data_IF_366684755934
#
_entry.id   IF_366684755934
#
_cell.length_a   1.000
_cell.length_b   1.000
_cell.length_c   1.000
_cell.angle_alpha   90.00
_cell.angle_beta   90.00
_cell.angle_gamma   90.00
#
_symmetry.space_group_name_H-M   'P 1'
#
loop_
_entity.id
_entity.type
_entity.pdbx_description
1 polymer ?
#
# COMPACT_ATOMS: atom_id res chain seq x y z
N UNK A 1 16.88 -13.28 -67.72
CA UNK A 1 16.79 -12.09 -66.47
C UNK A 1 15.49 -12.53 -65.65
N UNK A 2 15.48 -13.34 -64.51
CA UNK A 2 14.47 -14.12 -63.74
C UNK A 2 14.20 -12.69 -62.97
N UNK A 3 12.89 -12.57 -62.66
CA UNK A 3 11.87 -12.32 -61.39
C UNK A 3 10.77 -13.07 -61.20
N UNK A 4 10.66 -12.80 -59.85
CA UNK A 4 10.32 -13.94 -58.74
C UNK A 4 8.69 -14.13 -59.04
N UNK A 5 8.07 -15.02 -58.12
CA UNK A 5 6.72 -15.30 -58.01
C UNK A 5 6.30 -14.66 -56.71
N UNK A 6 4.46 -14.29 -56.88
CA UNK A 6 3.85 -13.80 -55.92
C UNK A 6 2.66 -14.36 -55.67
N UNK A 7 2.69 -15.47 -54.63
CA UNK A 7 1.07 -16.34 -54.61
C UNK A 7 -0.09 -15.72 -54.16
N UNK A 8 -1.21 -15.98 -54.28
CA UNK A 8 -2.32 -16.08 -53.81
C UNK A 8 -2.76 -16.47 -52.57
N UNK A 9 -2.79 -15.89 -51.58
CA UNK A 9 -3.72 -16.33 -50.45
C UNK A 9 -4.41 -14.46 -50.06
N UNK A 10 -5.79 -14.59 -50.05
CA UNK A 10 -6.33 -15.36 -48.29
C UNK A 10 -7.81 -15.15 -48.98
N UNK A 11 -8.40 -16.59 -48.12
CA UNK A 11 -9.71 -16.80 -48.00
C UNK A 11 -10.66 -15.99 -47.17
N UNK A 12 -11.74 -15.44 -47.82
CA UNK A 12 -13.02 -15.52 -47.07
C UNK A 12 -13.75 -16.37 -46.66
N UNK A 13 -14.01 -16.19 -44.79
CA UNK A 13 -15.35 -16.48 -44.32
C UNK A 13 -15.74 -16.69 -42.81
N UNK A 14 -16.42 -16.20 -42.40
CA UNK A 14 -17.33 -16.79 -41.40
C UNK A 14 -16.96 -16.25 -39.81
N UNK A 15 -17.82 -14.78 -39.82
CA UNK A 15 -18.26 -14.45 -38.56
C UNK A 15 -19.74 -14.37 -38.54
N UNK A 16 -19.91 -14.81 -38.08
CA UNK A 16 -22.06 -14.99 -37.63
C UNK A 16 -22.22 -13.64 -37.02
N UNK A 17 -23.32 -13.32 -37.23
CA UNK A 17 -24.38 -12.07 -37.09
C UNK A 17 -24.64 -12.27 -35.64
N UNK A 18 -24.32 -11.48 -34.61
CA UNK A 18 -24.36 -11.10 -32.93
C UNK A 18 -25.33 -10.28 -33.25
N UNK A 19 -26.30 -10.35 -32.93
CA UNK A 19 -28.00 -9.37 -32.72
C UNK A 19 -27.52 -8.53 -32.09
N UNK A 20 -27.14 -6.98 -32.62
CA UNK A 20 -26.79 -5.62 -31.46
C UNK A 20 -27.39 -5.58 -30.52
N UNK A 21 -28.78 -5.49 -30.70
CA UNK A 21 -29.59 -5.17 -29.49
C UNK A 21 -28.88 -5.86 -27.91
N UNK A 22 -28.83 -7.18 -27.99
CA UNK A 22 -28.06 -7.34 -26.43
C UNK A 22 -26.98 -7.19 -25.88
N UNK A 23 -25.87 -6.31 -27.25
CA UNK A 23 -24.77 -5.94 -26.55
C UNK A 23 -25.00 -4.37 -25.77
N UNK A 24 -26.14 -3.82 -26.25
CA UNK A 24 -26.78 -2.58 -25.79
C UNK A 24 -26.95 -2.82 -24.12
N UNK A 25 -27.71 -3.78 -23.96
CA UNK A 25 -28.22 -4.49 -22.44
C UNK A 25 -27.13 -4.55 -21.87
N UNK A 26 -26.46 -4.69 -22.18
CA UNK A 26 -25.07 -5.59 -21.34
C UNK A 26 -24.13 -3.77 -20.93
N UNK A 27 -24.16 -2.93 -22.30
CA UNK A 27 -23.23 -1.64 -21.79
C UNK A 27 -24.44 -1.04 -20.79
N UNK A 28 -25.58 -0.68 -21.15
CA UNK A 28 -26.37 -0.13 -19.66
C UNK A 28 -25.99 -0.60 -18.57
N UNK A 29 -25.89 -1.83 -18.53
CA UNK A 29 -25.64 -2.39 -17.02
C UNK A 29 -24.14 -2.33 -16.45
N UNK A 30 -23.41 -2.03 -17.11
CA UNK A 30 -21.96 -1.47 -17.00
C UNK A 30 -22.13 0.05 -16.19
N UNK A 31 -22.70 0.80 -17.20
CA UNK A 31 -22.32 2.54 -16.83
C UNK A 31 -22.94 2.87 -15.86
N UNK A 32 -23.47 2.11 -14.96
CA UNK A 32 -24.16 2.76 -13.60
C UNK A 32 -23.81 2.38 -12.14
N UNK A 33 -21.61 2.12 -11.94
CA UNK A 33 -21.17 1.93 -10.99
C UNK A 33 -19.82 2.84 -10.75
N UNK A 34 -19.77 3.72 -11.93
CA UNK A 34 -19.19 5.03 -11.47
C UNK A 34 -19.44 5.93 -10.35
N UNK A 35 -19.28 5.93 -9.48
CA UNK A 35 -19.41 7.18 -8.73
C UNK A 35 -18.07 7.70 -7.83
N UNK A 36 -17.12 8.25 -8.40
CA UNK A 36 -15.88 8.75 -7.90
C UNK A 36 -16.34 9.89 -7.45
N UNK A 37 -16.66 10.30 -5.99
CA UNK A 37 -16.58 11.06 -5.08
C UNK A 37 -14.85 11.18 -4.51
N UNK A 38 -14.39 12.37 -4.34
CA UNK A 38 -13.36 13.02 -3.45
C UNK A 38 -13.11 12.36 -1.68
N UNK A 39 -13.01 10.80 -2.08
CA UNK A 39 -12.93 9.72 -0.96
C UNK A 39 -11.18 9.77 -0.50
N UNK A 40 -11.04 9.63 0.47
CA UNK A 40 -9.61 9.59 1.09
C UNK A 40 -9.26 8.44 0.44
N UNK A 41 -9.72 7.27 0.61
CA UNK A 41 -9.55 6.12 -0.34
C UNK A 41 -9.13 6.34 -1.74
N UNK A 42 -9.71 6.94 -2.15
CA UNK A 42 -9.52 7.61 -3.94
C UNK A 42 -8.08 7.99 -4.58
N UNK A 43 -8.03 9.22 -2.79
CA UNK A 43 -6.48 9.88 -3.19
C UNK A 43 -5.63 9.08 -2.82
N UNK A 44 -5.25 7.69 -1.89
CA UNK A 44 -4.17 6.94 -1.76
C UNK A 44 -4.52 5.90 -2.87
N UNK A 45 -5.78 5.98 -3.88
CA UNK A 45 -5.79 4.64 -5.04
C UNK A 45 -6.00 3.70 -4.13
N UNK A 46 -6.46 3.02 -2.95
CA UNK A 46 -7.13 2.09 -2.51
C UNK A 46 -8.57 1.85 -2.47
N UNK A 47 -9.08 0.98 -2.55
CA UNK A 47 -10.56 0.42 -1.94
C UNK A 47 -10.80 0.82 -0.84
N UNK A 48 -12.18 0.94 -0.43
CA UNK A 48 -13.03 1.12 0.84
C UNK A 48 -12.76 -0.18 1.99
N UNK A 49 -12.37 -1.32 1.30
CA UNK A 49 -12.46 -2.47 1.71
C UNK A 49 -10.91 -2.69 2.15
N UNK A 50 -10.04 -1.55 1.88
CA UNK A 50 -8.11 -2.27 1.79
C UNK A 50 -8.34 -2.13 3.51
N UNK A 51 -7.15 -3.39 3.97
CA UNK A 51 -6.74 -3.46 5.07
C UNK A 51 -5.55 -2.28 5.46
N UNK A 52 -5.47 -2.12 6.62
CA UNK A 52 -4.09 -1.34 7.21
C UNK A 52 -3.18 -1.34 6.52
N UNK A 53 -2.72 -2.47 6.21
CA UNK A 53 -1.65 -3.11 5.87
C UNK A 53 -1.45 -2.73 3.94
N UNK A 54 -2.86 -2.72 3.59
CA UNK A 54 -2.74 -2.15 1.96
C UNK A 54 -3.04 -0.65 2.26
N UNK A 55 -3.28 -0.03 2.98
CA UNK A 55 -3.53 1.67 2.81
C UNK A 55 -1.79 1.75 3.26
N UNK A 56 -1.07 1.74 4.24
CA UNK A 56 0.46 2.01 4.37
C UNK A 56 0.93 1.34 3.28
N UNK A 57 0.73 0.33 2.51
CA UNK A 57 1.72 -0.13 1.31
C UNK A 57 1.61 1.15 0.06
N UNK A 58 0.04 1.71 0.04
CA UNK A 58 -0.55 2.44 -0.80
C UNK A 58 0.42 3.71 -0.88
N UNK A 59 0.27 4.51 0.58
CA UNK A 59 0.77 5.27 1.47
C UNK A 59 1.98 5.47 1.23
N UNK A 60 3.03 4.34 1.17
CA UNK A 60 4.27 4.24 1.02
C UNK A 60 4.94 4.58 -0.30
N UNK A 61 4.20 4.34 -0.90
CA UNK A 61 4.21 4.09 -2.82
C UNK A 61 4.23 5.85 -2.71
N UNK A 62 2.69 6.10 -2.47
CA UNK A 62 2.91 7.66 -2.95
C UNK A 62 3.63 8.70 -2.38
N UNK A 63 4.03 8.08 -0.55
CA UNK A 63 4.98 9.23 -0.20
C UNK A 63 6.83 8.89 -1.00
N UNK A 64 6.87 8.27 -1.22
CA UNK A 64 8.26 7.68 -2.25
C UNK A 64 8.35 8.86 -3.72
N UNK A 65 7.11 8.82 -3.92
CA UNK A 65 6.93 9.77 -5.12
C UNK A 65 6.83 11.11 -5.24
N UNK A 66 5.82 11.78 -3.89
CA UNK A 66 5.00 13.04 -3.76
C UNK A 66 6.31 13.84 -2.75
N UNK A 67 6.81 13.39 -1.62
CA UNK A 67 7.76 13.96 -1.16
C UNK A 67 8.50 15.07 -1.74
N UNK A 68 8.40 16.05 -0.97
CA UNK A 68 8.84 17.20 -1.41
C UNK A 68 10.19 17.12 -1.83
N UNK A 69 11.41 17.02 -0.86
CA UNK A 69 12.66 16.69 -0.91
C UNK A 69 12.90 15.84 -2.95
N UNK A 70 11.98 15.69 -3.50
CA UNK A 70 11.99 14.72 -4.35
C UNK A 70 11.47 15.73 -5.98
N UNK A 71 10.57 16.43 -4.88
CA UNK A 71 9.44 17.09 -6.11
C UNK A 71 10.04 18.89 -5.74
N UNK A 72 11.24 19.47 -5.51
CA UNK A 72 11.59 20.73 -5.12
C UNK A 72 11.31 21.61 -6.11
N UNK A 73 11.05 21.30 -7.27
CA UNK A 73 10.59 22.16 -8.57
C UNK A 73 8.75 22.60 -8.53
N UNK A 74 8.43 22.00 -7.50
CA UNK A 74 7.03 21.73 -7.36
C UNK A 74 6.56 22.44 -6.06
N UNK A 75 6.10 23.92 -6.28
CA UNK A 75 5.54 24.54 -5.17
C UNK A 75 4.60 23.86 -4.31
N UNK A 76 3.58 23.33 -5.02
CA UNK A 76 2.50 22.53 -4.02
C UNK A 76 2.59 21.48 -3.01
N UNK A 77 4.62 20.88 -3.86
CA UNK A 77 4.93 19.26 -2.78
C UNK A 77 4.54 19.15 -1.70
N UNK A 78 4.61 20.48 -0.97
CA UNK A 78 4.26 20.34 0.43
C UNK A 78 3.07 19.97 1.36
N UNK A 79 2.10 20.77 0.79
CA UNK A 79 0.64 21.38 0.60
C UNK A 79 0.16 19.95 0.53
N UNK A 80 0.28 18.82 -1.19
CA UNK A 80 -0.33 17.65 -1.07
C UNK A 80 0.50 16.41 -0.65
N UNK A 81 1.32 16.68 0.05
CA UNK A 81 1.95 15.77 0.93
C UNK A 81 1.90 15.95 2.59
N UNK A 82 1.64 16.98 2.74
CA UNK A 82 0.74 17.62 3.96
C UNK A 82 -0.52 16.76 4.05
N UNK A 83 -1.34 16.88 2.54
CA UNK A 83 -2.97 16.30 2.50
C UNK A 83 -2.71 14.94 2.74
N UNK A 84 -1.82 14.23 1.76
CA UNK A 84 -1.26 12.79 2.04
C UNK A 84 -1.35 11.86 3.02
N UNK A 85 -0.63 12.97 3.75
CA UNK A 85 -0.04 12.03 5.39
C UNK A 85 -1.54 12.55 6.70
N UNK A 86 -2.57 13.47 6.58
CA UNK A 86 -3.58 13.69 7.06
C UNK A 86 -4.11 12.89 6.98
N UNK A 87 -4.64 12.34 5.20
CA UNK A 87 -5.12 11.06 4.74
C UNK A 87 -4.82 9.59 5.37
N UNK A 88 -3.51 9.22 5.36
CA UNK A 88 -3.04 7.98 5.83
C UNK A 88 -3.68 8.23 7.30
N UNK A 89 -3.12 9.47 8.14
CA UNK A 89 -3.36 9.36 9.58
C UNK A 89 -4.86 9.12 10.00
N UNK A 90 -5.87 9.51 9.41
CA UNK A 90 -7.38 9.42 9.29
C UNK A 90 -7.25 7.46 8.82
N UNK A 91 -6.85 7.04 7.99
CA UNK A 91 -7.34 5.99 7.75
C UNK A 91 -6.59 4.31 8.12
N UNK A 92 -5.24 4.98 8.73
CA UNK A 92 -4.56 4.15 9.37
C UNK A 92 -5.41 3.62 10.82
N UNK A 93 -5.43 4.53 11.55
CA UNK A 93 -6.55 4.45 12.51
C UNK A 93 -7.84 4.17 12.54
N UNK A 94 -8.47 2.89 13.13
CA UNK A 94 -9.83 2.02 13.25
C UNK A 94 -11.12 3.25 13.49
N UNK A 95 -10.73 3.93 14.67
CA UNK A 95 -11.08 4.95 15.25
C UNK A 95 -11.89 6.08 14.32
N UNK A 96 -10.64 6.92 14.04
CA UNK A 96 -10.76 7.95 13.09
C UNK A 96 -11.36 7.41 11.84
N UNK A 97 -11.11 6.46 10.49
CA UNK A 97 -11.49 5.81 9.62
C UNK A 97 -12.67 5.50 10.10
N UNK A 98 -13.64 5.27 11.08
CA UNK A 98 -14.81 5.00 11.72
C UNK A 98 -15.74 6.15 11.55
N UNK A 99 -14.94 7.24 11.80
CA UNK A 99 -15.64 8.47 12.50
C UNK A 99 -16.07 9.11 11.17
N UNK A 100 -14.57 9.03 10.13
CA UNK A 100 -14.91 9.73 8.80
C UNK A 100 -15.74 8.69 7.42
N UNK A 101 -16.03 7.68 7.85
CA UNK A 101 -16.73 6.83 7.15
C UNK A 101 -18.59 7.19 7.51
N UNK A 102 -18.56 7.73 8.95
CA UNK A 102 -19.69 7.76 9.36
C UNK A 102 -20.11 8.89 9.29
N UNK A 103 -19.38 10.60 9.50
CA UNK A 103 -19.73 11.64 9.09
C UNK A 103 -19.02 12.74 8.33
N UNK A 104 -18.17 12.25 7.07
CA UNK A 104 -17.07 12.29 6.46
C UNK A 104 -15.66 13.87 6.96
N UNK A 105 -15.43 14.37 6.59
CA UNK A 105 -14.61 15.24 7.11
C UNK A 105 -15.05 15.74 8.14
N UNK A 106 -16.02 16.08 8.72
CA UNK A 106 -16.82 16.92 9.43
C UNK A 106 -16.60 16.09 10.67
N UNK A 107 -16.55 15.00 10.66
CA UNK A 107 -16.21 14.13 11.77
C UNK A 107 -14.75 13.91 12.26
N UNK A 108 -14.13 14.86 11.99
CA UNK A 108 -12.59 14.99 12.21
C UNK A 108 -12.36 16.47 12.39
N UNK A 109 -13.20 17.60 12.83
CA UNK A 109 -13.03 19.00 13.09
C UNK A 109 -12.54 18.73 13.97
N UNK A 110 -12.64 18.28 15.60
CA UNK A 110 -12.20 18.49 16.67
C UNK A 110 -10.69 17.79 17.41
N UNK A 111 -10.60 17.07 16.19
CA UNK A 111 -8.66 16.34 15.95
C UNK A 111 -8.03 17.49 15.39
N UNK A 112 -7.36 17.98 16.54
CA UNK A 112 -5.99 18.94 16.47
C UNK A 112 -4.68 18.29 15.97
N UNK A 113 -5.08 17.33 15.44
CA UNK A 113 -3.91 16.54 14.40
C UNK A 113 -3.04 17.84 13.66
N UNK A 114 -1.77 17.91 14.17
CA UNK A 114 -0.76 18.51 13.72
C UNK A 114 -0.24 17.38 12.56
N UNK A 115 0.01 17.15 11.03
CA UNK A 115 0.40 16.33 10.54
C UNK A 115 1.10 16.86 9.83
N UNK A 116 2.68 16.58 11.00
CA UNK A 116 3.80 16.57 10.36
C UNK A 116 4.40 15.38 9.44
N UNK A 117 5.01 15.52 8.53
CA UNK A 117 5.69 14.32 8.02
C UNK A 117 6.98 13.64 7.83
N UNK A 118 7.52 13.05 7.48
CA UNK A 118 9.20 12.38 8.26
C UNK A 118 10.03 12.67 7.09
N UNK A 119 11.33 12.54 7.08
CA UNK A 119 12.42 12.62 5.86
C UNK A 119 11.78 11.37 4.61
N UNK A 120 12.29 11.88 3.58
CA UNK A 120 12.36 10.97 2.66
C UNK A 120 12.99 9.57 2.97
N UNK A 121 13.80 9.50 3.39
CA UNK A 121 14.95 8.24 4.12
C UNK A 121 14.10 7.45 4.78
N UNK A 122 13.09 8.03 5.95
CA UNK A 122 12.40 7.21 6.81
C UNK A 122 11.29 6.44 5.93
N UNK A 123 10.72 7.20 5.06
CA UNK A 123 9.62 6.61 4.01
C UNK A 123 10.21 5.47 3.30
N UNK A 124 11.65 5.34 2.79
CA UNK A 124 12.05 4.55 1.85
C UNK A 124 12.88 3.29 2.82
N UNK A 125 13.32 3.60 4.05
CA UNK A 125 14.44 2.57 4.69
C UNK A 125 13.31 2.11 5.83
N UNK A 126 12.50 3.12 6.50
CA UNK A 126 12.04 2.34 7.48
C UNK A 126 10.51 2.45 7.97
N UNK A 127 9.80 2.61 7.36
CA UNK A 127 8.23 2.87 6.77
C UNK A 127 7.95 2.02 6.91
N UNK A 128 6.60 1.16 7.50
CA UNK A 128 5.74 -0.22 7.00
C UNK A 128 6.73 -1.01 6.72
N UNK A 129 7.75 -1.49 8.08
CA UNK A 129 8.41 -2.47 8.12
C UNK A 129 7.18 -3.14 9.57
N UNK A 130 6.34 -3.91 8.87
CA UNK A 130 5.39 -4.32 9.71
C UNK A 130 5.64 -5.79 10.51
N UNK A 131 7.07 -6.47 10.14
CA UNK A 131 7.66 -7.03 11.37
C UNK A 131 8.38 -7.43 12.30
N UNK A 132 8.99 -6.10 12.56
CA UNK A 132 9.57 -6.11 13.57
C UNK A 132 8.90 -5.25 14.66
N UNK A 133 8.23 -6.21 16.25
CA UNK A 133 7.02 -5.36 16.91
C UNK A 133 8.98 -5.19 17.79
N UNK A 134 8.36 -3.65 18.30
CA UNK A 134 9.34 -3.28 19.22
C UNK A 134 8.77 -3.74 20.83
N UNK A 135 9.48 -4.17 21.23
CA UNK A 135 9.10 -4.53 22.66
C UNK A 135 9.38 -3.48 24.05
N UNK A 136 8.74 -3.37 24.70
CA UNK A 136 8.75 -2.68 26.25
C UNK A 136 8.45 -3.75 26.81
N UNK A 137 9.59 -3.49 28.12
CA UNK A 137 9.87 -4.44 29.23
C UNK A 137 7.83 -4.99 29.25
N UNK A 138 6.83 -4.22 29.69
CA UNK A 138 5.56 -4.83 29.82
C UNK A 138 5.06 -5.58 29.03
N UNK A 139 5.26 -5.06 27.06
CA UNK A 139 5.45 -6.29 26.09
C UNK A 139 5.52 -7.16 26.13
N UNK A 140 7.01 -7.04 26.64
CA UNK A 140 7.76 -8.30 26.15
C UNK A 140 7.18 -9.52 27.37
N UNK A 141 6.81 -9.05 28.44
CA UNK A 141 5.97 -10.13 29.55
C UNK A 141 5.29 -10.74 28.48
N UNK A 142 4.37 -10.06 27.95
CA UNK A 142 2.87 -10.03 27.75
C UNK A 142 2.90 -11.11 26.38
N UNK A 143 3.51 -10.34 25.84
CA UNK A 143 3.90 -11.20 24.20
C UNK A 143 4.68 -12.47 23.87
N UNK A 144 5.91 -12.36 25.12
CA UNK A 144 7.19 -13.14 24.60
C UNK A 144 6.54 -14.18 25.70
N UNK A 145 6.45 -13.98 26.81
CA UNK A 145 6.55 -15.05 28.24
C UNK A 145 5.09 -15.53 28.47
N UNK A 146 3.99 -14.76 28.23
CA UNK A 146 2.64 -15.21 28.46
C UNK A 146 1.74 -15.09 27.13
N UNK A 147 2.47 -15.35 25.85
CA UNK A 147 1.85 -15.37 24.51
C UNK A 147 1.12 -16.66 24.23
N UNK A 148 0.96 -16.85 23.31
CA UNK A 148 -0.29 -18.55 23.13
C UNK A 148 0.93 -19.67 22.85
N UNK A 149 0.53 -21.07 23.41
CA UNK A 149 1.70 -21.63 23.01
C UNK A 149 2.49 -22.38 21.86
N UNK A 150 1.64 -21.89 20.91
CA UNK A 150 1.95 -21.89 19.16
C UNK A 150 2.94 -21.30 18.79
N UNK A 151 3.38 -19.46 19.41
CA UNK A 151 3.88 -18.61 19.21
C UNK A 151 5.32 -18.75 19.30
N UNK A 152 6.30 -18.74 18.34
CA UNK A 152 7.74 -18.78 18.42
C UNK A 152 7.94 -17.37 18.26
N UNK A 153 8.64 -16.35 19.11
CA UNK A 153 9.23 -14.78 18.93
C UNK A 153 10.91 -15.32 18.59
N UNK A 154 11.68 -14.67 17.84
CA UNK A 154 12.64 -13.72 17.90
C UNK A 154 12.74 -12.86 18.16
N UNK A 155 13.80 -12.22 19.14
CA UNK A 155 13.91 -10.88 19.87
C UNK A 155 15.32 -10.57 19.55
N UNK A 156 15.44 -9.47 18.72
CA UNK A 156 16.35 -9.06 18.73
C UNK A 156 17.04 -7.83 19.84
N UNK A 157 18.02 -8.16 21.16
CA UNK A 157 18.13 -7.09 21.84
C UNK A 157 19.51 -6.60 21.79
N UNK A 158 19.31 -4.96 21.49
CA UNK A 158 20.09 -4.04 20.36
C UNK A 158 20.49 -2.74 21.56
N UNK A 159 21.69 -2.81 21.13
CA UNK A 159 21.90 -1.00 21.49
C UNK A 159 22.21 0.39 20.31
N UNK A 160 21.59 1.28 20.50
CA UNK A 160 21.39 2.31 19.84
C UNK A 160 22.64 2.70 18.93
N UNK A 161 23.54 2.67 20.00
CA UNK A 161 24.56 3.32 19.59
C UNK A 161 25.99 2.38 19.96
N UNK A 162 25.39 0.84 18.96
CA UNK A 162 26.21 -0.24 18.60
C UNK A 162 26.45 -0.31 17.19
N UNK A 163 27.76 -0.02 16.92
CA UNK A 163 27.88 -0.04 15.31
C UNK A 163 27.43 -1.82 14.36
N UNK A 164 28.16 -2.22 14.69
CA UNK A 164 27.95 -4.28 14.67
C UNK A 164 26.31 -4.50 14.83
N UNK A 165 25.50 -4.09 16.01
CA UNK A 165 24.09 -4.07 16.17
C UNK A 165 23.54 -3.35 14.99
N UNK A 166 23.61 -2.47 14.61
CA UNK A 166 23.28 -1.26 13.35
C UNK A 166 23.44 -1.73 12.20
N UNK A 167 24.58 -2.62 12.01
CA UNK A 167 24.66 -3.84 10.74
C UNK A 167 23.74 -4.70 10.53
N UNK A 168 23.22 -5.11 11.69
CA UNK A 168 22.23 -6.69 11.45
C UNK A 168 21.31 -6.18 10.94
N UNK A 169 20.88 -4.55 11.41
CA UNK A 169 19.58 -4.43 11.23
C UNK A 169 18.65 -4.49 9.51
N UNK A 170 19.62 -4.19 8.88
CA UNK A 170 18.91 -4.70 7.11
C UNK A 170 18.72 -6.80 7.32
N UNK A 171 19.44 -7.31 7.44
CA UNK A 171 19.14 -8.52 7.62
C UNK A 171 17.97 -8.68 8.19
N UNK A 172 17.98 -8.17 9.60
CA UNK A 172 17.03 -8.80 11.02
C UNK A 172 15.32 -8.49 10.30
N UNK A 173 15.54 -6.86 9.49
CA UNK A 173 14.30 -6.65 8.51
C UNK A 173 14.01 -7.66 7.57
N UNK A 174 15.21 -8.22 6.67
CA UNK A 174 14.37 -8.75 5.59
C UNK A 174 14.35 -10.41 6.03
N UNK A 175 14.44 -10.98 7.12
CA UNK A 175 14.27 -12.08 8.27
C UNK A 175 12.55 -12.08 8.79
N UNK A 176 12.42 -10.85 9.11
CA UNK A 176 10.88 -10.44 9.84
C UNK A 176 10.25 -10.43 8.51
N UNK A 177 10.32 -10.12 7.05
CA UNK A 177 9.43 -10.15 6.19
C UNK A 177 9.11 -11.44 5.73
N UNK A 178 10.29 -12.29 5.82
CA UNK A 178 10.03 -13.96 5.80
C UNK A 178 8.99 -14.50 6.80
N UNK A 179 9.05 -14.19 8.15
CA UNK A 179 8.07 -14.73 8.94
C UNK A 179 7.16 -13.95 9.05
N UNK A 180 6.51 -13.21 8.64
CA UNK A 180 5.48 -12.31 8.73
C UNK A 180 4.18 -13.36 7.72
N UNK A 181 3.01 -13.99 8.85
CA UNK A 181 1.97 -13.97 8.29
C UNK A 181 1.36 -12.75 6.65
N UNK A 182 1.66 -13.92 5.73
CA UNK A 182 1.30 -13.23 4.59
C UNK A 182 2.31 -13.38 3.58
N UNK A 183 3.66 -13.48 4.01
CA UNK A 183 4.77 -13.22 3.08
C UNK A 183 4.91 -14.69 2.40
N UNK A 184 3.99 -15.04 1.58
CA UNK A 184 4.01 -16.28 0.11
C UNK A 184 5.43 -16.68 0.31
N UNK A 185 5.65 -17.68 0.84
CA UNK A 185 7.30 -18.47 0.36
C UNK A 185 7.14 -18.79 -1.23
N UNK A 186 8.03 -17.55 -1.48
CA UNK A 186 8.79 -18.41 -2.80
C UNK A 186 10.16 -19.20 -2.36
N UNK A 187 10.33 -20.38 -2.80
CA UNK A 187 11.48 -20.88 -2.42
C UNK A 187 12.04 -21.07 -3.46
N UNK A 188 13.32 -21.07 -3.32
CA UNK A 188 14.50 -21.40 -3.95
C UNK A 188 16.04 -22.03 -3.73
N UNK A 189 15.47 -23.24 -3.95
CA UNK A 189 16.93 -24.21 -3.51
C UNK A 189 17.04 -23.86 -4.71
N UNK A 190 18.62 -23.97 -5.38
CA UNK A 190 18.96 -24.00 -6.36
C UNK A 190 20.54 -23.69 -5.96
#
# INVERSE_FOLDING_TARGET
MRLLQGATKDQVTGMSRCKPWLALLVITFLAAFISAAENYYAFLGVSREASTRDIRRAFKKLALTMHPDKNPNDQDAHDRFHKASQVYEVLKDDDLRMNYERFGEKGLEDSNHSSGYETYDFYRNDFGIPAVVTLTPDSFQKLVKQGGPDETWLVAFFMPWCQHCLALLPEWRKLAQVRAPGGGGGGGAG
#
